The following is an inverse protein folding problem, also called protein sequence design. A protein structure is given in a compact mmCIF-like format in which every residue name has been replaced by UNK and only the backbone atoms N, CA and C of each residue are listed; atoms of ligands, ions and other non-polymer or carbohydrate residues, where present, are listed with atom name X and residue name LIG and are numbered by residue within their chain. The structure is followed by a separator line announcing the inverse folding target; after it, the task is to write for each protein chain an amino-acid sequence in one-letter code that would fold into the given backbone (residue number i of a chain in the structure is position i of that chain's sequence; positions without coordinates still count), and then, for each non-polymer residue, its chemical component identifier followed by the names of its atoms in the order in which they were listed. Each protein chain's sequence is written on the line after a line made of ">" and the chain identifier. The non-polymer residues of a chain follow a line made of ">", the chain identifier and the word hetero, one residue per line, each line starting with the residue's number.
data_IF_705980797431
#
_entry.id   IF_705980797431
#
_cell.length_a   1.000
_cell.length_b   1.000
_cell.length_c   1.000
_cell.angle_alpha   90.00
_cell.angle_beta   90.00
_cell.angle_gamma   90.00
#
_symmetry.space_group_name_H-M   'P 1'
#
loop_
_entity.id
_entity.type
_entity.pdbx_description
1 polymer ?
#
# COMPACT_ATOMS: atom_id res chain seq x y z
N UNK A 1 -5.64 0.45 -14.17
CA UNK A 1 -5.82 0.13 -12.29
C UNK A 1 -4.29 0.56 -11.63
N UNK A 2 -4.11 1.11 -10.75
CA UNK A 2 -2.81 1.53 -10.45
C UNK A 2 -3.02 1.34 -8.98
N UNK A 3 -1.65 0.76 -8.23
CA UNK A 3 -1.34 -0.39 -7.17
C UNK A 3 -0.48 0.78 -6.70
N UNK A 4 -0.68 1.36 -5.59
CA UNK A 4 0.23 2.94 -5.09
C UNK A 4 0.55 2.46 -3.94
N UNK A 5 1.64 3.38 -3.00
CA UNK A 5 2.10 2.96 -1.77
C UNK A 5 2.82 4.54 -1.55
N UNK A 6 2.96 5.29 -0.53
CA UNK A 6 4.17 6.48 -0.46
C UNK A 6 4.72 6.12 0.88
N UNK A 7 5.35 6.23 1.82
CA UNK A 7 6.76 6.39 2.67
C UNK A 7 6.93 8.17 2.96
N UNK A 8 6.59 8.89 4.07
CA UNK A 8 6.54 9.82 4.89
C UNK A 8 7.33 10.02 5.86
N UNK A 9 7.45 10.93 6.03
CA UNK A 9 7.98 11.38 7.56
C UNK A 9 7.43 11.86 8.61
N UNK A 10 5.85 11.16 8.75
CA UNK A 10 5.26 11.48 9.91
C UNK A 10 3.65 10.52 9.15
N UNK A 11 2.90 10.99 10.84
CA UNK A 11 1.42 10.51 10.84
C UNK A 11 0.70 12.03 9.84
N UNK A 12 -0.61 11.92 9.90
CA UNK A 12 -1.52 12.81 8.84
C UNK A 12 -1.47 14.18 9.38
N UNK A 13 -1.38 14.13 10.69
CA UNK A 13 -1.00 15.59 10.98
C UNK A 13 0.19 15.98 11.29
N UNK A 14 1.37 15.27 11.30
CA UNK A 14 3.08 16.00 11.64
C UNK A 14 3.56 15.68 10.32
N UNK A 15 3.19 15.01 8.94
CA UNK A 15 3.76 14.48 7.93
C UNK A 15 4.28 15.71 7.21
N UNK A 16 5.52 16.16 7.27
CA UNK A 16 6.10 17.12 5.86
C UNK A 16 6.30 17.41 4.82
N UNK A 17 6.57 15.82 4.61
CA UNK A 17 6.88 15.11 3.25
C UNK A 17 6.95 13.79 2.77
N UNK A 18 6.76 13.74 1.35
CA UNK A 18 6.34 12.09 1.20
C UNK A 18 7.75 11.72 0.19
N UNK A 19 8.00 10.85 1.52
CA UNK A 19 10.50 10.50 0.75
C UNK A 19 9.72 10.11 -0.71
N UNK A 20 9.15 8.44 -0.73
CA UNK A 20 9.21 8.31 -2.70
C UNK A 20 7.21 7.95 -2.56
N UNK A 21 7.19 7.64 -3.66
CA UNK A 21 5.73 6.97 -3.88
C UNK A 21 5.88 6.01 -5.11
N UNK A 22 5.26 4.82 -5.20
CA UNK A 22 5.70 3.76 -5.90
C UNK A 22 3.95 3.56 -6.60
N UNK A 23 4.01 3.12 -8.09
CA UNK A 23 2.88 3.27 -8.44
C UNK A 23 2.97 1.88 -9.39
N UNK A 24 2.29 0.85 -9.58
CA UNK A 24 2.09 -0.37 -10.17
C UNK A 24 0.74 -0.72 -10.92
N UNK A 25 1.28 -0.49 -12.51
CA UNK A 25 -0.25 -0.33 -13.63
C UNK A 25 -0.30 -1.59 -13.94
N UNK A 26 -1.76 -2.02 -13.47
CA UNK A 26 -2.22 -3.55 -13.72
C UNK A 26 -2.46 -4.01 -15.18
N UNK A 27 -2.46 -3.27 -16.08
CA UNK A 27 -2.73 -3.26 -17.92
C UNK A 27 -1.38 -3.65 -18.39
N UNK A 28 -0.31 -2.65 -18.31
CA UNK A 28 0.76 -2.97 -19.02
C UNK A 28 1.99 -3.01 -17.84
N UNK A 29 1.57 -3.75 -17.21
CA UNK A 29 2.79 -4.51 -15.95
C UNK A 29 4.19 -3.71 -15.58
N UNK A 30 3.89 -2.70 -15.14
CA UNK A 30 5.13 -1.35 -15.38
C UNK A 30 4.67 -1.17 -13.56
N UNK A 31 6.22 -0.86 -12.95
CA UNK A 31 6.34 -0.10 -11.86
C UNK A 31 7.13 0.99 -12.18
N UNK A 32 6.47 2.46 -11.63
CA UNK A 32 7.08 3.32 -11.35
C UNK A 32 7.63 4.00 -9.90
N UNK A 33 8.89 4.14 -9.98
CA UNK A 33 9.05 4.77 -8.53
C UNK A 33 9.24 6.43 -8.73
N UNK A 34 8.83 7.30 -8.09
CA UNK A 34 8.94 8.98 -7.79
C UNK A 34 9.44 9.16 -6.43
N UNK A 35 10.56 9.80 -6.33
CA UNK A 35 11.27 10.82 -5.09
C UNK A 35 12.07 12.29 -5.36
N UNK A 36 12.20 12.55 -4.92
CA UNK A 36 12.74 14.00 -5.09
C UNK A 36 14.27 14.38 -5.07
N UNK A 37 14.72 13.02 -5.45
CA UNK A 37 16.45 13.18 -5.39
C UNK A 37 16.99 13.29 -6.40
N UNK A 38 16.35 13.42 -7.76
CA UNK A 38 17.26 13.20 -9.12
C UNK A 38 17.18 12.46 -10.12
N UNK A 39 17.00 10.78 -9.18
CA UNK A 39 17.29 9.72 -9.83
C UNK A 39 16.12 9.02 -10.26
N UNK A 40 14.74 9.53 -9.69
CA UNK A 40 13.49 8.88 -10.67
C UNK A 40 12.57 10.30 -11.09
N UNK A 41 11.73 10.24 -11.71
CA UNK A 41 10.80 11.14 -11.54
C UNK A 41 10.03 11.74 -10.82
N UNK A 42 10.23 12.97 -10.32
CA UNK A 42 9.71 13.83 -9.39
C UNK A 42 8.09 13.14 -8.51
N UNK A 43 7.86 13.32 -7.59
CA UNK A 43 7.16 12.96 -6.40
C UNK A 43 5.87 13.17 -7.10
N UNK A 44 5.54 14.46 -7.74
CA UNK A 44 4.29 15.62 -7.94
C UNK A 44 3.79 14.50 -9.28
N UNK A 45 4.63 14.50 -10.13
CA UNK A 45 4.68 13.41 -11.33
C UNK A 45 3.44 12.48 -10.97
N UNK A 46 4.11 11.99 -9.77
CA UNK A 46 3.19 10.35 -9.66
C UNK A 46 1.66 10.72 -8.88
N UNK A 47 1.89 11.88 -8.32
CA UNK A 47 1.07 12.33 -7.53
C UNK A 47 -0.45 12.83 -9.02
N UNK A 48 0.21 13.83 -9.84
CA UNK A 48 -0.64 13.47 -11.18
C UNK A 48 -1.20 12.37 -11.57
N UNK A 49 -0.39 11.65 -11.63
CA UNK A 49 -0.75 10.07 -12.62
C UNK A 49 -1.84 9.56 -11.96
N UNK A 50 -1.82 9.30 -10.43
CA UNK A 50 -2.62 9.03 -9.26
C UNK A 50 -4.06 9.81 -9.38
N UNK A 51 -3.95 11.39 -9.35
CA UNK A 51 -4.93 12.09 -10.18
C UNK A 51 -5.84 11.52 -11.20
N UNK A 52 -5.23 11.09 -12.12
CA UNK A 52 -6.23 10.99 -13.27
C UNK A 52 -5.94 9.93 -13.78
N UNK A 53 -5.82 8.84 -13.15
CA UNK A 53 -6.53 7.00 -13.28
C UNK A 53 -7.42 7.08 -12.69
N UNK A 54 -8.17 5.90 -13.49
CA UNK A 54 -9.35 5.17 -13.82
C UNK A 54 -9.72 4.61 -12.12
N UNK A 55 -8.84 3.98 -12.00
CA UNK A 55 -8.91 3.38 -10.65
C UNK A 55 -7.53 2.92 -10.19
N UNK A 56 -7.98 3.68 -8.24
CA UNK A 56 -6.43 3.51 -7.67
C UNK A 56 -6.94 2.38 -6.71
N UNK A 57 -5.73 1.37 -6.15
CA UNK A 57 -5.83 0.74 -5.39
C UNK A 57 -4.20 0.59 -4.40
N UNK A 58 -4.73 0.54 -3.20
CA UNK A 58 -4.00 0.33 -1.60
C UNK A 58 -4.43 0.02 -0.30
N UNK A 59 -3.50 0.16 -0.26
CA UNK A 59 -3.74 -0.56 1.87
C UNK A 59 -3.83 0.69 2.69
N UNK A 60 -5.02 0.71 2.96
CA UNK A 60 -5.54 2.08 4.04
C UNK A 60 -4.88 3.25 3.17
N UNK A 61 -5.24 3.28 2.23
CA UNK A 61 -4.95 4.88 1.66
C UNK A 61 -6.13 5.96 1.77
N UNK A 62 -7.42 5.38 2.17
CA UNK A 62 -8.61 6.24 2.81
C UNK A 62 -8.33 6.79 3.94
N UNK A 63 -7.71 6.48 4.56
CA UNK A 63 -7.63 6.95 5.68
C UNK A 63 -5.94 7.61 5.96
N UNK A 64 -4.96 7.00 4.99
CA UNK A 64 -3.71 7.39 5.29
C UNK A 64 -3.27 7.83 4.17
N UNK A 65 -2.57 7.48 3.08
CA UNK A 65 -2.34 8.14 1.98
C UNK A 65 -2.80 9.18 1.14
N UNK A 66 -4.05 9.31 0.96
CA UNK A 66 -4.66 10.03 0.53
C UNK A 66 -5.09 11.46 0.85
N UNK A 67 -5.05 10.88 2.42
CA UNK A 67 -5.00 12.40 3.13
C UNK A 67 -4.12 12.96 3.07
N UNK A 68 -2.75 12.64 3.34
CA UNK A 68 -1.55 12.84 3.53
C UNK A 68 -0.96 13.59 2.20
N UNK A 69 -1.34 12.75 0.71
CA UNK A 69 -1.32 13.12 -0.45
C UNK A 69 -1.95 14.90 -0.57
N UNK A 70 -3.39 15.19 0.08
CA UNK A 70 -4.33 16.03 -0.23
C UNK A 70 -3.55 17.25 0.26
N UNK A 71 -2.93 16.66 1.94
CA UNK A 71 -2.85 17.84 2.71
C UNK A 71 -1.05 18.39 2.25
N UNK A 72 -0.14 17.77 1.33
CA UNK A 72 0.98 18.10 0.89
C UNK A 72 0.76 18.70 -0.70
N UNK A 73 -0.11 18.01 -1.34
CA UNK A 73 -0.81 18.18 -2.58
C UNK A 73 -2.19 19.02 -2.32
N UNK A 74 -2.34 19.62 -2.56
CA UNK A 74 -3.74 19.96 -2.47
C UNK A 74 -4.86 20.15 -3.69
N UNK A 75 -4.04 20.20 -4.97
CA UNK A 75 -4.96 20.07 -6.04
C UNK A 75 -4.81 18.34 -6.59
N UNK A 76 -4.63 17.25 -5.11
CA UNK A 76 -5.23 16.00 -5.41
C UNK A 76 -6.61 15.79 -5.21
N UNK A 77 -7.24 15.43 -6.31
CA UNK A 77 -8.74 15.18 -5.99
C UNK A 77 -9.10 14.15 -7.03
N UNK A 78 -8.77 12.86 -7.09
CA UNK A 78 -8.98 11.87 -8.16
C UNK A 78 -10.25 11.25 -8.39
N UNK A 79 -10.93 11.43 -9.78
CA UNK A 79 -12.27 11.38 -10.09
C UNK A 79 -12.45 9.60 -10.07
N UNK A 80 -11.35 9.33 -10.17
CA UNK A 80 -11.24 7.82 -10.31
C UNK A 80 -11.92 7.01 -9.48
N UNK A 81 -12.06 5.39 -9.58
CA UNK A 81 -12.64 4.72 -8.15
C UNK A 81 -11.72 4.32 -7.59
N UNK A 82 -11.80 4.44 -6.40
CA UNK A 82 -10.81 4.24 -4.87
C UNK A 82 -10.85 2.76 -4.75
N UNK A 83 -10.13 2.14 -4.60
CA UNK A 83 -10.20 0.82 -3.62
C UNK A 83 -9.15 0.53 -2.41
N UNK A 84 -9.64 0.91 -1.53
CA UNK A 84 -9.04 0.27 -0.33
C UNK A 84 -9.02 -1.15 0.22
N UNK A 85 -7.98 -1.88 0.33
CA UNK A 85 -7.73 -3.21 0.13
C UNK A 85 -8.01 -3.66 2.38
N UNK A 86 -7.82 -3.17 2.75
CA UNK A 86 -7.75 -2.67 4.06
C UNK A 86 -9.38 -2.71 4.66
N UNK A 87 -10.25 -1.61 3.34
CA UNK A 87 -11.51 -2.15 3.70
C UNK A 87 -12.25 -3.03 3.23
N UNK A 88 -11.89 -3.48 2.01
CA UNK A 88 -11.96 -4.85 1.31
C UNK A 88 -11.68 -6.14 3.06
N UNK A 89 -10.76 -6.08 3.02
CA UNK A 89 -10.02 -6.82 4.06
C UNK A 89 -11.13 -7.04 5.40
N UNK A 90 -11.66 -5.98 5.90
CA UNK A 90 -12.38 -6.08 7.17
C UNK A 90 -14.36 -6.41 6.33
N UNK A 91 -14.65 -6.30 5.99
CA UNK A 91 -15.71 -6.66 4.77
C UNK A 91 -15.69 -7.81 4.81
N UNK A 92 -14.95 -8.72 4.04
CA UNK A 92 -14.92 -9.39 3.55
C UNK A 92 -14.24 -10.86 4.15
N UNK A 93 -13.53 -10.15 5.34
CA UNK A 93 -13.01 -11.09 5.88
C UNK A 93 -13.14 -10.79 7.78
N UNK A 94 -13.99 -10.45 8.42
CA UNK A 94 -14.27 -10.24 9.31
C UNK A 94 -13.54 -11.69 10.51
N UNK A 95 -13.48 -12.88 10.22
CA UNK A 95 -13.45 -14.08 10.94
C UNK A 95 -11.40 -14.10 10.87
N UNK A 96 -10.58 -13.60 10.17
CA UNK A 96 -8.93 -13.72 10.23
C UNK A 96 -8.06 -14.47 11.26
N UNK A 97 -9.25 -14.12 12.50
CA UNK A 97 -8.62 -14.94 13.71
C UNK A 97 -8.75 -16.12 13.51
N UNK A 98 -9.44 -16.43 13.25
CA UNK A 98 -10.19 -17.70 13.35
C UNK A 98 -9.57 -18.21 12.22
N UNK A 99 -9.67 -17.74 11.19
CA UNK A 99 -9.16 -18.76 9.80
C UNK A 99 -7.40 -18.63 10.16
N UNK A 100 -6.68 -17.90 10.57
CA UNK A 100 -4.89 -18.12 10.86
C UNK A 100 -5.22 -18.68 11.45
N UNK A 101 -5.55 -19.07 12.92
CA UNK A 101 -5.65 -19.89 14.34
C UNK A 101 -6.04 -21.63 13.57
N UNK A 102 -6.62 -21.51 12.17
CA UNK A 102 -7.01 -23.17 11.87
C UNK A 102 -6.13 -23.43 10.58
N UNK A 103 -5.46 -22.35 10.19
CA UNK A 103 -4.36 -22.50 9.13
C UNK A 103 -2.93 -22.59 9.47
N UNK A 104 -2.84 -22.26 11.05
CA UNK A 104 -1.83 -22.82 11.59
C UNK A 104 -0.30 -22.15 10.79
N UNK A 105 -0.06 -20.56 10.93
CA UNK A 105 0.61 -20.52 9.49
C UNK A 105 2.01 -20.94 10.45
N UNK A 106 3.43 -21.27 9.17
CA UNK A 106 4.81 -21.81 9.53
C UNK A 106 5.47 -20.38 10.34
N UNK A 107 5.56 -19.76 9.37
CA UNK A 107 6.41 -18.03 9.76
C UNK A 107 5.50 -17.32 10.45
N UNK A 108 4.10 -16.73 10.34
CA UNK A 108 3.80 -15.73 10.45
C UNK A 108 3.41 -15.73 12.16
N UNK A 109 4.16 -14.00 12.90
CA UNK A 109 4.06 -14.50 14.24
C UNK A 109 2.95 -14.51 14.68
N UNK A 110 2.44 -14.96 16.24
CA UNK A 110 1.27 -15.49 16.58
C UNK A 110 0.30 -13.59 16.81
N UNK A 111 1.43 -12.74 16.96
CA UNK A 111 0.86 -11.34 17.33
C UNK A 111 -0.11 -11.02 16.01
N UNK A 112 0.32 -11.48 14.62
CA UNK A 112 0.03 -11.00 13.86
C UNK A 112 -1.23 -11.22 13.09
N UNK A 113 -1.95 -12.63 13.89
CA UNK A 113 -3.21 -13.86 13.96
C UNK A 113 -4.40 -12.53 13.79
N UNK A 114 -5.19 -12.78 12.76
CA UNK A 114 -6.58 -11.60 12.99
C UNK A 114 -6.24 -10.49 12.55
N UNK A 115 -5.09 -9.64 12.09
CA UNK A 115 -4.46 -8.50 12.10
C UNK A 115 -4.96 -8.51 10.28
N UNK A 116 -5.45 -6.97 10.20
CA UNK A 116 -5.91 -6.64 8.57
C UNK A 116 -4.77 -5.97 7.86
N UNK A 117 -3.42 -5.97 8.72
CA UNK A 117 -2.43 -5.38 8.07
C UNK A 117 -1.60 -5.45 7.09
N UNK A 118 -1.14 -4.81 6.27
CA UNK A 118 -0.19 -5.33 5.37
C UNK A 118 0.72 -6.21 5.17
N UNK A 119 1.71 -6.16 6.45
CA UNK A 119 2.74 -7.13 7.01
C UNK A 119 2.19 -8.86 7.40
N UNK A 120 0.57 -8.67 7.83
CA UNK A 120 0.53 -9.60 8.11
C UNK A 120 -0.44 -10.74 6.68
N UNK A 121 -0.88 -9.88 5.75
CA UNK A 121 -1.06 -10.25 4.35
C UNK A 121 0.16 -10.59 3.68
N UNK A 122 1.60 -9.87 4.17
CA UNK A 122 2.72 -10.11 3.76
C UNK A 122 2.79 -12.06 4.21
N UNK A 123 3.14 -12.21 4.87
CA UNK A 123 2.82 -13.89 5.71
C UNK A 123 2.36 -14.94 5.20
N UNK A 124 0.73 -14.29 4.64
CA UNK A 124 -0.46 -15.18 4.71
C UNK A 124 -0.04 -15.36 2.79
N UNK A 125 0.16 -14.30 2.00
CA UNK A 125 -0.11 -14.61 0.69
C UNK A 125 1.76 -15.15 0.14
N UNK A 126 3.06 -15.00 1.11
CA UNK A 126 3.93 -15.95 0.76
C UNK A 126 4.57 -14.66 0.16
N UNK A 127 4.70 -13.06 0.80
CA UNK A 127 5.42 -12.07 -0.23
C UNK A 127 5.86 -11.46 1.21
N UNK A 128 6.23 -12.02 2.22
CA UNK A 128 7.03 -11.41 3.14
C UNK A 128 8.62 -11.57 3.22
N UNK A 129 9.26 -10.12 3.26
CA UNK A 129 10.64 -10.40 2.73
C UNK A 129 11.79 -9.47 3.81
N UNK A 130 11.51 -9.14 5.30
CA UNK A 130 11.82 -8.47 6.00
C UNK A 130 10.99 -7.55 6.46
N UNK A 131 11.92 -7.07 7.90
CA UNK A 131 11.70 -6.23 9.03
C UNK A 131 12.08 -4.90 9.13
N UNK A 132 12.11 -3.65 7.78
CA UNK A 132 12.46 -3.06 7.69
C UNK A 132 11.80 -1.95 8.92
N UNK A 133 10.31 -1.94 8.94
CA UNK A 133 9.91 -0.84 9.93
C UNK A 133 10.45 -0.60 11.04
N UNK A 134 11.56 -1.67 11.91
CA UNK A 134 11.45 -1.52 12.99
C UNK A 134 12.83 -1.22 13.52
N UNK A 135 13.62 -0.70 12.51
CA UNK A 135 15.01 0.11 12.79
C UNK A 135 15.40 1.45 11.69
N UNK A 136 14.15 1.70 10.86
CA UNK A 136 14.42 2.66 10.46
C UNK A 136 14.19 4.45 10.74
N UNK A 137 14.65 5.44 10.83
CA UNK A 137 14.77 6.40 11.06
C UNK A 137 13.86 7.10 9.69
N UNK A 138 12.52 7.44 10.22
CA UNK A 138 11.47 7.71 9.06
C UNK A 138 11.53 9.30 8.81
N UNK A 139 12.43 10.19 9.44
CA UNK A 139 12.32 11.46 9.01
C UNK A 139 13.37 11.52 7.94
N UNK A 140 14.19 10.65 7.53
CA UNK A 140 15.41 10.29 6.42
C UNK A 140 14.62 9.57 5.37
N UNK A 141 14.83 9.58 4.09
CA UNK A 141 14.93 8.79 2.99
C UNK A 141 16.13 8.15 3.00
N UNK A 142 15.72 6.77 2.75
CA UNK A 142 16.63 5.77 2.54
C UNK A 142 16.02 4.96 1.63
N UNK A 143 17.54 4.32 0.97
CA UNK A 143 16.84 3.12 -0.03
C UNK A 143 16.32 2.09 0.06
N UNK A 144 16.82 1.63 1.58
CA UNK A 144 15.80 0.76 2.30
C UNK A 144 14.44 0.65 1.94
N UNK A 145 14.32 1.92 2.63
CA UNK A 145 12.76 2.48 2.66
C UNK A 145 12.05 2.18 1.56
N UNK A 146 12.48 2.81 0.18
CA UNK A 146 12.37 2.77 -0.98
C UNK A 146 11.94 1.16 -1.78
N UNK A 147 12.77 0.94 -1.00
CA UNK A 147 12.64 -1.18 -1.29
C UNK A 147 11.52 -1.27 -0.56
N UNK A 148 11.06 -1.56 0.74
CA UNK A 148 10.05 -1.69 1.19
C UNK A 148 8.99 -1.44 0.53
N UNK A 149 8.85 0.24 -0.13
CA UNK A 149 7.47 0.44 -0.53
C UNK A 149 7.69 -0.20 -2.03
N UNK A 150 8.03 -0.14 -2.42
CA UNK A 150 8.01 -0.94 -3.45
C UNK A 150 7.37 -2.58 -3.49
N UNK A 151 8.31 -3.34 -2.57
CA UNK A 151 7.50 -4.64 -1.98
C UNK A 151 6.08 -4.95 -1.35
N UNK A 152 5.55 -3.19 -0.94
CA UNK A 152 4.25 -3.46 -0.34
C UNK A 152 3.73 -3.05 -1.73
N UNK A 153 3.93 -2.29 -2.36
CA UNK A 153 3.08 -2.32 -3.56
C UNK A 153 3.05 -3.72 -4.47
N UNK A 154 3.87 -4.84 -4.70
CA UNK A 154 3.61 -5.66 -4.52
C UNK A 154 2.49 -6.50 -3.78
N UNK A 155 2.94 -6.87 -2.91
CA UNK A 155 2.11 -7.51 -1.83
C UNK A 155 0.53 -6.88 -1.76
N UNK A 156 0.22 -5.57 -1.64
CA UNK A 156 -1.02 -4.87 -2.24
C UNK A 156 -1.89 -5.41 -3.68
N UNK A 157 -0.98 -5.95 -4.63
CA UNK A 157 -1.35 -6.08 -5.72
C UNK A 157 -1.95 -7.76 -5.77
N UNK A 158 -1.14 -8.79 -5.10
CA UNK A 158 -1.60 -9.73 -4.54
C UNK A 158 -2.90 -9.88 -3.67
N UNK A 159 -3.14 -9.17 -2.86
CA UNK A 159 -4.08 -9.09 -2.05
C UNK A 159 -5.33 -8.53 -3.08
N UNK A 160 -5.13 -7.35 -3.63
CA UNK A 160 -5.95 -6.74 -4.70
C UNK A 160 -6.89 -8.22 -5.64
N UNK A 161 -5.53 -8.97 -6.37
CA UNK A 161 -6.18 -10.17 -6.95
C UNK A 161 -7.04 -11.32 -6.22
N UNK A 162 -6.75 -11.24 -4.92
CA UNK A 162 -7.43 -11.95 -3.89
C UNK A 162 -8.82 -11.50 -3.88
N UNK A 163 -8.94 -10.14 -4.02
CA UNK A 163 -10.53 -9.52 -3.37
C UNK A 163 -11.21 -9.68 -4.40
N UNK A 164 -10.72 -9.66 -5.98
CA UNK A 164 -11.45 -9.67 -7.28
C UNK A 164 -12.89 -10.89 -7.58
N UNK A 165 -12.34 -12.16 -7.37
CA UNK A 165 -13.82 -12.59 -6.93
C UNK A 165 -14.84 -12.36 -6.14
N UNK A 166 -15.01 -11.19 -5.31
CA UNK A 166 -15.69 -11.05 -4.07
C UNK A 166 -16.46 -9.66 -4.83
N UNK A 167 -15.29 -8.84 -5.37
CA UNK A 167 -15.87 -7.56 -6.64
C UNK A 167 -16.75 -8.02 -7.80
N UNK A 168 -16.25 -8.93 -8.27
CA UNK A 168 -17.34 -9.76 -9.55
C UNK A 168 -18.31 -10.45 -8.89
N UNK A 169 -18.78 -10.42 -8.01
CA UNK A 169 -19.99 -11.48 -7.26
C UNK A 169 -19.67 -13.36 -7.80
N UNK A 170 -17.91 -13.10 -7.70
CA UNK A 170 -18.11 -14.40 -7.80
C UNK A 170 -18.13 -15.55 -6.07
N UNK A 171 -18.25 -14.60 -5.46
CA UNK A 171 -18.08 -14.90 -4.48
C UNK A 171 -18.98 -14.55 -3.26
#
# INVERSE_FOLDING_TARGET
>A
MIVFDIETDGLVHDVTKIHCLVCYNTEDDTTQVYNDRGDHEPIVRGITYLDQADTIVGHNIINYDIRVIKKLFPFFNPSGTVLDTLVLSRLYHPNLLEVDKKHNWKHMPLKLYGRHSLEAYGYRLGEYKGEFGKSTDWKEWSQEMQDYCVQDVTVTTKLCDHFRPYLNGSR
#
